data_IF_040210961501
#
_entry.id   IF_040210961501
#
_cell.length_a   1.000
_cell.length_b   1.000
_cell.length_c   1.000
_cell.angle_alpha   90.00
_cell.angle_beta   90.00
_cell.angle_gamma   90.00
#
_symmetry.space_group_name_H-M   'P 1'
#
loop_
_entity.id
_entity.type
_entity.pdbx_description
1 polymer ?
#
# COMPACT_ATOMS: atom_id res chain seq x y z
N UNK A 1 12.98 -7.80 6.44
CA UNK A 1 12.55 -8.29 8.32
C UNK A 1 11.54 -9.45 7.53
N UNK A 2 11.16 -10.81 8.43
CA UNK A 2 10.55 -11.30 8.21
C UNK A 2 9.95 -11.75 9.68
N UNK A 3 8.39 -11.63 9.35
CA UNK A 3 7.39 -11.17 10.49
C UNK A 3 5.91 -11.83 10.43
N UNK A 4 5.27 -12.18 11.84
CA UNK A 4 3.97 -12.78 11.93
C UNK A 4 2.91 -12.33 11.48
N UNK A 5 1.25 -12.53 11.53
CA UNK A 5 0.38 -11.56 11.55
C UNK A 5 -0.08 -11.55 10.16
N UNK A 6 0.62 -11.80 9.12
CA UNK A 6 -0.17 -11.31 7.90
C UNK A 6 0.30 -10.03 6.98
N UNK A 7 0.17 -9.67 6.07
CA UNK A 7 0.02 -8.24 5.31
C UNK A 7 -1.15 -7.50 5.94
N UNK A 8 -2.61 -8.29 6.82
CA UNK A 8 -3.13 -7.61 8.03
C UNK A 8 -2.71 -6.69 8.93
N UNK A 9 -1.76 -7.30 9.80
CA UNK A 9 -0.81 -6.35 10.73
C UNK A 9 0.02 -5.81 10.00
N UNK A 10 0.32 -5.53 9.48
CA UNK A 10 0.92 -4.59 9.01
C UNK A 10 -0.08 -3.08 8.43
N UNK A 11 -0.94 -3.63 7.65
CA UNK A 11 -2.11 -2.26 7.89
C UNK A 11 -2.25 -1.56 9.45
N UNK A 12 -1.73 -2.37 10.75
CA UNK A 12 -1.84 -1.34 11.42
C UNK A 12 -0.02 -1.34 12.21
N UNK A 13 0.63 -1.96 11.91
CA UNK A 13 2.21 -1.78 12.15
C UNK A 13 2.86 -0.28 11.58
N UNK A 14 2.86 -0.52 10.16
CA UNK A 14 3.69 1.16 9.26
C UNK A 14 2.50 2.35 10.16
N UNK A 15 1.54 3.05 9.55
CA UNK A 15 1.04 4.22 10.77
C UNK A 15 1.57 4.22 11.61
N UNK A 16 1.48 3.32 12.58
CA UNK A 16 1.75 2.91 14.25
C UNK A 16 3.57 3.33 13.98
N UNK A 17 4.55 3.62 13.05
CA UNK A 17 5.78 3.35 12.83
C UNK A 17 5.85 4.74 12.67
N UNK A 18 5.50 4.96 11.13
CA UNK A 18 5.72 6.29 10.35
C UNK A 18 4.83 7.16 10.40
N UNK A 19 3.99 7.95 11.71
CA UNK A 19 3.22 8.73 11.65
C UNK A 19 3.66 9.42 12.68
N UNK A 20 4.63 8.94 13.34
CA UNK A 20 4.37 9.44 15.28
C UNK A 20 4.49 11.17 15.06
N UNK A 21 5.39 11.56 14.53
CA UNK A 21 5.47 12.90 14.28
C UNK A 21 4.49 13.86 13.33
N UNK A 22 4.18 13.11 12.20
CA UNK A 22 3.73 13.52 11.25
C UNK A 22 2.16 13.49 11.39
N UNK A 23 0.94 14.56 10.66
CA UNK A 23 -0.40 14.15 11.10
C UNK A 23 -1.07 12.86 10.75
N UNK A 24 -0.91 12.71 9.18
CA UNK A 24 -1.38 11.21 8.80
C UNK A 24 -0.57 10.62 7.77
N UNK A 25 -1.47 9.70 7.13
CA UNK A 25 -0.88 9.27 5.40
C UNK A 25 -1.82 8.99 4.64
N UNK A 26 -1.66 8.41 3.40
CA UNK A 26 -2.47 8.75 2.12
C UNK A 26 -2.63 7.44 1.82
N UNK A 27 -4.11 7.15 1.14
CA UNK A 27 -4.24 5.77 0.56
C UNK A 27 -4.49 5.77 -0.72
N UNK A 28 -4.26 4.85 -2.23
CA UNK A 28 -4.67 5.33 -2.99
C UNK A 28 -5.83 3.63 -2.88
N UNK A 29 -7.01 3.69 -3.27
CA UNK A 29 -8.13 2.67 -2.97
C UNK A 29 -8.51 1.96 -4.53
N UNK A 30 -7.71 0.69 -5.31
CA UNK A 30 -7.91 0.23 -6.15
C UNK A 30 -8.56 -0.89 -6.01
N UNK A 31 -9.10 -1.08 -4.81
CA UNK A 31 -9.96 -2.41 -4.56
C UNK A 31 -9.79 -2.49 -3.19
N UNK A 32 -10.32 -4.31 -2.62
CA UNK A 32 -10.40 -4.43 -1.42
C UNK A 32 -9.77 -4.36 -0.39
N UNK A 33 -8.35 -4.54 -0.80
CA UNK A 33 -7.27 -4.41 -0.07
C UNK A 33 -6.95 -3.30 0.50
N UNK A 34 -6.70 -1.99 -0.48
CA UNK A 34 -6.31 -0.79 -0.09
C UNK A 34 -7.95 -0.51 1.07
N UNK A 35 -9.04 -0.52 0.27
CA UNK A 35 -9.65 0.07 1.65
C UNK A 35 -9.48 -0.62 2.94
N UNK A 36 -9.48 -2.40 2.82
CA UNK A 36 -8.77 -2.51 4.21
C UNK A 36 -8.05 -1.90 5.19
N UNK A 37 -7.30 -1.61 4.10
CA UNK A 37 -5.70 -0.97 5.04
C UNK A 37 -5.75 0.35 5.20
N UNK A 38 -6.82 1.09 4.47
CA UNK A 38 -6.95 2.68 5.14
C UNK A 38 -7.80 2.39 6.41
N UNK A 39 -9.19 1.52 6.27
CA UNK A 39 -10.05 1.33 7.58
C UNK A 39 -8.94 0.99 8.34
N UNK A 40 -8.40 0.18 8.67
CA UNK A 40 -7.34 -0.01 9.85
C UNK A 40 -6.63 0.97 10.22
N UNK A 41 -5.93 1.61 9.07
CA UNK A 41 -4.98 2.70 9.70
C UNK A 41 -5.70 4.15 10.19
N UNK A 42 -6.60 4.04 9.96
CA UNK A 42 -7.51 5.10 10.45
C UNK A 42 -8.19 5.23 11.73
N UNK A 43 -7.80 3.65 12.29
CA UNK A 43 -8.27 3.57 13.96
C UNK A 43 -6.68 4.29 14.66
N UNK A 44 -5.56 4.68 14.28
CA UNK A 44 -4.52 4.66 14.90
C UNK A 44 -4.13 6.33 14.50
N UNK A 45 -4.48 6.90 13.27
CA UNK A 45 -3.87 7.84 12.61
C UNK A 45 -4.75 8.49 11.43
N UNK A 46 -4.57 9.86 11.22
CA UNK A 46 -5.66 10.58 10.35
C UNK A 46 -5.54 10.05 8.83
N UNK A 47 -5.59 9.09 8.51
CA UNK A 47 -5.65 8.30 7.46
C UNK A 47 -6.75 8.48 6.44
N UNK A 48 -6.07 9.19 4.97
CA UNK A 48 -7.29 9.50 4.29
C UNK A 48 -7.29 8.92 2.77
N UNK A 49 -8.18 8.89 2.27
CA UNK A 49 -8.15 8.33 0.86
C UNK A 49 -8.13 9.52 -0.29
N UNK A 50 -7.01 9.33 -1.08
CA UNK A 50 -6.47 10.71 -2.17
C UNK A 50 -6.98 10.09 -2.92
N UNK A 51 -7.09 9.04 -3.66
CA UNK A 51 -7.31 8.78 -4.81
C UNK A 51 -8.19 7.33 -4.88
N UNK A 52 -9.82 7.14 -5.72
CA UNK A 52 -10.48 5.77 -5.53
C UNK A 52 -11.12 5.72 -7.21
N UNK A 53 -10.84 4.12 -7.38
CA UNK A 53 -11.81 3.65 -8.67
C UNK A 53 -13.08 3.70 -7.93
N UNK A 54 -13.36 3.90 -6.85
CA UNK A 54 -14.86 2.86 -5.86
C UNK A 54 -16.25 3.51 -7.44
N UNK A 55 -16.07 4.80 -7.94
CA UNK A 55 -16.95 5.31 -8.88
C UNK A 55 -17.14 4.44 -10.25
N UNK A 56 -15.54 3.75 -10.37
CA UNK A 56 -15.87 2.86 -11.70
C UNK A 56 -16.16 1.29 -11.13
N UNK A 57 -16.89 0.88 -9.67
CA UNK A 57 -16.50 -0.24 -9.36
C UNK A 57 -15.01 -1.19 -9.37
N UNK A 58 -13.96 -0.07 -8.99
CA UNK A 58 -13.10 -0.78 -8.66
C UNK A 58 -12.16 -1.25 -9.95
N UNK A 59 -12.51 -1.16 -10.85
CA UNK A 59 -11.87 -1.51 -12.55
C UNK A 59 -10.59 -1.02 -13.05
N UNK A 60 -9.94 -0.42 -12.40
CA UNK A 60 -8.92 0.92 -13.10
C UNK A 60 -8.04 1.61 -12.02
N UNK A 61 -7.16 2.13 -12.34
CA UNK A 61 -6.33 2.78 -11.48
C UNK A 61 -6.39 4.69 -11.76
N UNK A 62 -6.38 5.45 -10.71
CA UNK A 62 -6.58 6.86 -10.89
C UNK A 62 -5.04 7.05 -11.83
N UNK A 63 -5.38 8.04 -12.84
CA UNK A 63 -4.22 8.79 -13.17
C UNK A 63 -3.32 9.48 -11.97
N UNK A 64 -2.09 9.09 -11.97
CA UNK A 64 -1.41 9.79 -10.73
C UNK A 64 -2.16 11.45 -10.39
N UNK A 65 -1.62 11.91 -11.52
CA UNK A 65 -1.60 13.57 -11.91
C UNK A 65 -3.06 13.96 -10.85
N UNK A 66 -4.53 12.79 -11.00
CA UNK A 66 -5.46 13.51 -10.22
C UNK A 66 -5.59 12.91 -8.65
N UNK A 67 -4.26 12.33 -8.01
CA UNK A 67 -4.35 12.15 -6.74
C UNK A 67 -4.24 14.00 -5.97
N UNK A 68 -5.24 13.97 -4.58
CA UNK A 68 -5.60 14.51 -4.05
C UNK A 68 -4.43 14.76 -2.73
N UNK A 69 -2.88 14.46 -3.46
CA UNK A 69 -1.94 13.74 -1.84
C UNK A 69 -1.24 14.90 -1.16
N UNK A 70 -1.48 14.84 0.16
CA UNK A 70 -0.95 15.80 1.23
C UNK A 70 0.19 16.17 1.25
N UNK A 71 0.86 17.55 1.39
CA UNK A 71 2.18 18.01 1.98
C UNK A 71 2.75 17.20 3.23
N UNK A 72 1.59 17.20 3.98
CA UNK A 72 2.24 17.16 5.71
C UNK A 72 1.86 15.17 6.01
N UNK A 73 1.46 15.01 5.08
CA UNK A 73 1.37 13.29 4.64
C UNK A 73 2.79 12.09 5.15
N UNK A 74 2.55 11.53 5.68
CA UNK A 74 4.41 10.20 6.37
C UNK A 74 4.15 9.60 5.09
N UNK A 75 3.31 9.20 4.55
CA UNK A 75 3.29 8.67 3.46
C UNK A 75 2.10 8.32 2.23
N UNK A 76 2.78 7.64 0.97
CA UNK A 76 1.06 7.25 0.57
C UNK A 76 1.46 5.75 0.02
N UNK A 77 0.22 5.26 0.45
CA UNK A 77 0.06 3.55 0.47
C UNK A 77 -0.47 3.35 -1.04
N UNK A 78 -0.61 2.30 -1.28
CA UNK A 78 -0.77 1.62 -2.70
C UNK A 78 -1.24 -0.04 -2.30
N UNK A 79 -2.04 -0.45 -2.56
CA UNK A 79 -2.17 -1.67 -2.65
C UNK A 79 -1.43 -2.36 -4.87
N UNK A 80 -0.55 -3.36 -4.65
CA UNK A 80 0.30 -2.86 -5.99
C UNK A 80 -0.55 -3.95 -6.69
N UNK A 81 -1.13 -4.55 -6.24
CA UNK A 81 -2.45 -5.79 -7.58
C UNK A 81 -3.13 -6.32 -6.00
N UNK A 82 -4.66 -5.64 -6.76
CA UNK A 82 -5.70 -5.91 -6.48
C UNK A 82 -6.47 -7.60 -6.48
N UNK A 83 -6.59 -8.59 -5.85
CA UNK A 83 -6.87 -9.79 -6.21
C UNK A 83 -8.15 -9.78 -6.46
N UNK A 84 -9.15 -8.94 -6.21
CA UNK A 84 -10.46 -9.19 -5.92
C UNK A 84 -11.31 -8.98 -7.48
N UNK A 85 -10.59 -7.52 -7.46
CA UNK A 85 -10.63 -6.30 -9.40
C UNK A 85 -10.27 -6.95 -10.18
N UNK A 86 -8.98 -8.05 -9.52
CA UNK A 86 -8.01 -8.13 -10.82
C UNK A 86 -7.32 -6.57 -11.48
N UNK A 87 -6.93 -5.86 -10.38
CA UNK A 87 -6.29 -3.85 -10.86
C UNK A 87 -4.91 -4.16 -10.66
N UNK A 88 -4.34 -4.00 -11.39
CA UNK A 88 -2.31 -4.20 -11.16
C UNK A 88 -2.13 -2.83 -11.62
N UNK A 89 -0.93 -2.09 -10.98
CA UNK A 89 -0.19 -0.87 -11.06
C UNK A 89 0.36 -1.49 -12.01
N UNK A 90 1.16 -1.23 -13.66
CA UNK A 90 1.59 -1.79 -14.52
C UNK A 90 3.65 -1.20 -14.26
N UNK A 91 3.39 -0.03 -13.50
CA UNK A 91 4.59 0.61 -12.91
C UNK A 91 4.65 1.38 -11.62
N UNK A 92 5.41 1.54 -11.09
CA UNK A 92 5.81 2.07 -9.71
C UNK A 92 5.11 3.45 -10.38
N UNK A 93 4.49 4.18 -9.44
CA UNK A 93 3.78 5.84 -9.44
C UNK A 93 4.97 6.52 -9.50
N UNK A 94 5.02 7.83 -10.17
CA UNK A 94 6.05 8.80 -9.60
C UNK A 94 4.94 9.47 -8.57
N UNK A 95 5.61 9.70 -7.18
CA UNK A 95 5.26 10.63 -6.42
C UNK A 95 5.99 11.54 -5.64
N UNK A 96 7.60 11.94 -6.71
CA UNK A 96 8.35 13.19 -6.32
C UNK A 96 9.17 12.23 -5.00
N UNK A 97 9.12 13.66 -4.10
CA UNK A 97 9.41 13.28 -2.96
C UNK A 97 8.79 12.16 -2.11
N UNK A 98 7.74 11.72 -1.93
CA UNK A 98 7.04 11.24 -1.07
C UNK A 98 6.80 10.16 -0.92
N UNK A 99 6.76 9.51 0.19
CA UNK A 99 7.30 8.59 0.66
C UNK A 99 6.43 7.51 0.16
N UNK A 100 6.63 6.27 -0.77
CA UNK A 100 5.73 5.26 -0.90
C UNK A 100 5.87 3.93 -0.25
N UNK A 101 4.83 3.21 0.05
CA UNK A 101 4.29 1.96 0.80
C UNK A 101 3.60 1.31 -0.21
N UNK A 102 3.76 0.20 -0.41
CA UNK A 102 3.17 -0.46 -1.05
C UNK A 102 3.07 -2.39 -0.44
N UNK A 103 1.35 -2.71 -0.71
CA UNK A 103 1.47 -4.13 -0.21
C UNK A 103 1.39 -4.77 -1.88
N UNK A 104 2.07 -5.35 -1.70
CA UNK A 104 3.15 -6.35 -2.63
C UNK A 104 2.74 -8.00 -2.56
N UNK A 105 1.78 -8.59 -1.22
CA UNK A 105 1.20 -9.51 -1.47
C UNK A 105 1.56 -10.55 -2.25
N UNK A 106 -0.08 -10.23 -3.37
CA UNK A 106 -0.05 -10.52 -4.55
C UNK A 106 1.00 -10.86 -5.97
N UNK A 107 1.63 -9.82 -6.25
CA UNK A 107 2.85 -9.40 -7.17
C UNK A 107 3.98 -9.96 -6.29
N UNK A 108 4.17 -9.49 -5.60
CA UNK A 108 6.03 -9.81 -5.10
C UNK A 108 6.57 -10.63 -5.64
N UNK A 109 7.68 -10.68 -6.39
CA UNK A 109 8.46 -11.62 -6.89
C UNK A 109 8.24 -11.84 -8.21
N UNK A 110 6.73 -11.54 -8.97
CA UNK A 110 6.80 -11.60 -10.31
C UNK A 110 6.95 -11.20 -11.58
N UNK A 111 7.74 -9.80 -11.14
CA UNK A 111 8.43 -8.72 -12.15
C UNK A 111 9.59 -8.05 -11.55
N UNK A 112 10.65 -7.72 -12.07
CA UNK A 112 11.69 -6.64 -11.62
C UNK A 112 10.75 -5.31 -10.91
N UNK A 113 11.52 -5.25 -10.53
CA UNK A 113 11.03 -3.80 -9.33
C UNK A 113 12.05 -2.67 -9.38
N UNK A 114 12.44 -1.43 -9.15
CA UNK A 114 13.36 -0.94 -8.41
C UNK A 114 12.41 -0.74 -7.17
N UNK A 115 13.20 -1.19 -6.34
CA UNK A 115 13.12 -1.04 -4.81
C UNK A 115 13.43 0.09 -4.40
N UNK A 116 14.29 1.23 -4.44
CA UNK A 116 14.82 2.42 -4.27
C UNK A 116 13.69 3.62 -4.41
N UNK A 117 12.78 3.37 -5.51
CA UNK A 117 11.17 3.71 -5.01
C UNK A 117 10.36 4.20 -4.02
N UNK A 118 10.91 2.62 -3.14
CA UNK A 118 9.39 2.82 -2.12
C UNK A 118 9.96 2.97 -0.42
N UNK A 119 9.76 3.37 -0.02
CA UNK A 119 10.36 3.44 1.35
C UNK A 119 9.87 2.37 2.20
N UNK A 120 8.97 1.32 1.86
CA UNK A 120 8.42 0.05 1.97
C UNK A 120 7.60 -1.00 1.25
N UNK A 121 8.07 -2.03 0.91
CA UNK A 121 7.36 -2.78 0.32
C UNK A 121 6.82 -4.41 1.77
N UNK A 122 5.85 -4.64 1.34
CA UNK A 122 5.07 -5.68 2.06
C UNK A 122 4.54 -6.68 1.44
N UNK A 123 4.52 -8.07 1.51
CA UNK A 123 3.52 -9.30 0.73
C UNK A 123 3.64 -10.10 2.52
N UNK A 124 2.91 -10.63 2.07
CA UNK A 124 2.39 -12.06 2.96
C UNK A 124 2.35 -13.02 1.94
N UNK A 125 3.06 -14.29 2.39
CA UNK A 125 3.50 -14.87 1.29
C UNK A 125 2.60 -15.97 0.61
N UNK A 126 1.52 -16.06 1.48
CA UNK A 126 -0.23 -17.06 1.06
C UNK A 126 -0.22 -16.82 -0.59
N UNK A 127 0.09 -15.41 -1.41
CA UNK A 127 -0.17 -15.51 -2.54
C UNK A 127 0.66 -16.17 -3.59
N UNK A 128 1.91 -15.05 -3.65
CA UNK A 128 2.43 -15.28 -4.62
C UNK A 128 3.93 -15.78 -4.61
N UNK A 129 4.42 -16.38 -3.30
CA UNK A 129 5.49 -16.72 -3.15
C UNK A 129 5.83 -18.17 -1.92
N UNK A 130 4.31 -18.41 -2.10
CA UNK A 130 4.51 -19.78 -0.96
C UNK A 130 3.17 -20.14 -0.16
N UNK A 131 3.06 -20.60 0.82
CA UNK A 131 2.17 -20.52 1.82
C UNK A 131 2.38 -20.15 2.91
N UNK A 132 0.90 -19.96 4.04
CA UNK A 132 0.72 -18.58 4.84
C UNK A 132 1.84 -18.80 6.07
N UNK A 133 1.91 -18.01 6.89
CA UNK A 133 3.29 -18.26 7.78
C UNK A 133 4.15 -17.27 8.26
N UNK A 134 4.22 -16.32 7.03
CA UNK A 134 5.45 -15.49 7.05
C UNK A 134 5.00 -14.32 6.21
N UNK A 135 5.23 -13.30 6.32
CA UNK A 135 5.33 -11.91 5.75
C UNK A 135 6.47 -11.27 5.80
N UNK A 136 7.02 -10.87 4.51
CA UNK A 136 8.27 -9.82 4.25
C UNK A 136 8.27 -8.44 4.34
N UNK A 137 8.85 -7.62 4.86
CA UNK A 137 8.85 -6.50 4.95
C UNK A 137 10.23 -5.64 4.61
N UNK A 138 10.43 -5.42 3.28
CA UNK A 138 11.76 -4.59 2.97
C UNK A 138 11.16 -2.88 3.61
N UNK A 139 12.05 -2.09 4.41
CA UNK A 139 11.84 -0.64 4.38
C UNK A 139 13.49 -0.44 4.77
N UNK A 140 13.90 0.99 3.95
CA UNK A 140 14.47 1.68 3.76
C UNK A 140 14.93 2.59 4.99
#
# INVERSE_FOLDING_TARGET
LFVQGGASTQFTAIPMNLCAEKKGADYVTTGAWGKKAVQEAARFVDAQTVASSKDTNFSSIPDVSSWEMRDDAAYVHICANETIGGVEYKSTPDLGDKVLVADMSSNFCSKPIDVEKYGVIYAGAQKNIGPAGVTMVIVR
#
